data_IF_043250455187
#
_entry.id   IF_043250455187
#
_cell.length_a   1.000
_cell.length_b   1.000
_cell.length_c   1.000
_cell.angle_alpha   90.00
_cell.angle_beta   90.00
_cell.angle_gamma   90.00
#
_symmetry.space_group_name_H-M   'P 1'
#
loop_
_entity.id
_entity.type
_entity.pdbx_description
1 polymer ?
#
# COMPACT_ATOMS: atom_id res chain seq x y z
N UNK A 1 -17.74 -46.74 -38.33
CA UNK A 1 -19.34 -47.64 -38.72
C UNK A 1 -18.91 -49.36 -38.63
N UNK A 2 -19.77 -50.04 -38.36
CA UNK A 2 -19.93 -51.31 -37.97
C UNK A 2 -19.39 -51.83 -36.48
N UNK A 3 -20.79 -52.26 -35.90
CA UNK A 3 -20.34 -52.92 -34.46
C UNK A 3 -21.07 -54.40 -34.51
N UNK A 4 -21.83 -54.35 -33.37
CA UNK A 4 -21.77 -56.03 -32.78
C UNK A 4 -20.54 -56.70 -32.14
N UNK A 5 -20.82 -57.26 -31.06
CA UNK A 5 -21.99 -57.54 -30.14
C UNK A 5 -22.37 -59.29 -30.62
N UNK A 6 -22.35 -59.67 -29.41
CA UNK A 6 -23.42 -60.94 -29.14
C UNK A 6 -22.62 -61.90 -27.83
N UNK A 7 -23.73 -62.25 -27.06
CA UNK A 7 -23.32 -62.88 -25.68
C UNK A 7 -23.47 -64.71 -25.86
N UNK A 8 -23.11 -65.45 -24.56
CA UNK A 8 -24.31 -66.55 -24.45
C UNK A 8 -23.75 -68.12 -24.37
N UNK A 9 -23.72 -68.20 -23.24
CA UNK A 9 -24.12 -69.80 -23.05
C UNK A 9 -22.89 -70.09 -21.70
N UNK A 10 -23.82 -71.00 -20.71
CA UNK A 10 -24.77 -71.91 -20.42
C UNK A 10 -24.66 -72.43 -19.09
N UNK A 11 -25.79 -72.55 -18.29
CA UNK A 11 -25.66 -73.26 -16.75
C UNK A 11 -25.20 -74.30 -17.03
N UNK A 12 -24.71 -75.37 -15.96
CA UNK A 12 -25.31 -76.42 -14.94
C UNK A 12 -25.13 -76.56 -13.77
N UNK A 13 -26.07 -76.64 -13.49
CA UNK A 13 -27.03 -76.85 -11.88
C UNK A 13 -26.51 -78.44 -11.24
N UNK A 14 -26.73 -78.40 -10.23
CA UNK A 14 -26.43 -79.56 -8.82
C UNK A 14 -26.04 -79.56 -7.60
N UNK A 15 -27.07 -79.27 -7.38
CA UNK A 15 -27.47 -78.69 -5.64
C UNK A 15 -27.13 -79.84 -4.73
N UNK A 16 -27.69 -79.27 -2.82
CA UNK A 16 -27.94 -80.02 -2.21
C UNK A 16 -26.85 -81.10 -1.37
N UNK A 17 -26.97 -80.76 0.31
CA UNK A 17 -27.80 -80.18 1.13
C UNK A 17 -27.22 -80.70 2.78
N UNK A 18 -26.75 -80.41 3.87
CA UNK A 18 -27.64 -79.88 4.89
C UNK A 18 -26.41 -79.49 6.37
N UNK A 19 -26.97 -78.48 6.73
CA UNK A 19 -26.51 -78.60 8.07
C UNK A 19 -26.56 -77.03 8.94
N UNK A 20 -27.43 -76.22 9.05
CA UNK A 20 -27.68 -74.81 9.87
C UNK A 20 -27.32 -74.88 11.00
N UNK A 21 -26.36 -73.86 11.94
CA UNK A 21 -26.66 -73.05 13.12
C UNK A 21 -25.79 -71.99 13.00
N UNK A 22 -25.84 -70.92 13.76
CA UNK A 22 -26.90 -69.74 13.26
C UNK A 22 -26.48 -69.01 14.91
N UNK A 23 -26.30 -67.39 14.76
CA UNK A 23 -26.49 -66.48 15.42
C UNK A 23 -25.77 -65.38 15.41
N UNK A 24 -25.86 -64.31 14.62
CA UNK A 24 -25.70 -62.66 14.92
C UNK A 24 -26.26 -62.36 15.94
N UNK A 25 -25.01 -61.30 16.13
CA UNK A 25 -24.94 -59.67 16.68
C UNK A 25 -24.00 -59.41 17.10
N UNK A 26 -23.45 -58.30 16.67
CA UNK A 26 -24.23 -57.01 16.65
C UNK A 26 -23.47 -56.42 17.75
N UNK A 27 -22.52 -55.54 17.41
CA UNK A 27 -22.08 -54.17 18.81
C UNK A 27 -21.59 -53.01 17.82
N UNK A 28 -22.64 -52.57 17.14
CA UNK A 28 -21.91 -50.76 16.97
C UNK A 28 -22.22 -50.16 18.14
N UNK A 29 -20.76 -49.65 18.64
CA UNK A 29 -20.70 -48.21 19.06
C UNK A 29 -19.95 -47.44 18.46
N UNK A 30 -19.60 -46.92 17.49
CA UNK A 30 -19.14 -45.37 16.94
C UNK A 30 -18.17 -44.69 17.94
N UNK A 31 -17.37 -44.64 18.32
CA UNK A 31 -16.95 -43.20 18.60
C UNK A 31 -15.80 -42.26 17.17
N UNK A 32 -16.76 -41.63 16.86
CA UNK A 32 -16.05 -40.94 16.23
C UNK A 32 -14.98 -39.67 16.80
N UNK A 33 -13.28 -40.12 16.38
CA UNK A 33 -12.32 -38.97 16.76
C UNK A 33 -11.86 -39.15 15.27
N UNK A 34 -11.92 -38.95 14.08
CA UNK A 34 -11.13 -39.03 13.35
C UNK A 34 -9.19 -38.37 13.18
N UNK A 35 -8.91 -39.20 13.36
CA UNK A 35 -7.12 -38.78 13.04
C UNK A 35 -6.99 -40.59 12.99
N UNK A 36 -7.04 -41.53 12.37
CA UNK A 36 -6.33 -42.82 12.38
C UNK A 36 -5.75 -43.04 10.99
N UNK A 37 -4.18 -43.15 10.83
CA UNK A 37 -3.96 -43.78 9.61
C UNK A 37 -3.98 -45.08 9.69
N UNK A 38 -4.74 -46.07 9.35
CA UNK A 38 -5.02 -47.12 9.49
C UNK A 38 -4.26 -48.06 9.01
N UNK A 39 -2.86 -48.30 9.39
CA UNK A 39 -1.86 -49.21 8.35
C UNK A 39 -2.34 -50.43 8.65
N UNK A 40 -2.29 -51.11 7.35
CA UNK A 40 -2.89 -52.68 6.90
C UNK A 40 -1.57 -53.80 7.69
N UNK A 41 -0.52 -53.64 8.24
CA UNK A 41 0.29 -53.97 8.76
C UNK A 41 1.06 -53.47 9.69
N UNK A 42 1.54 -54.49 10.56
CA UNK A 42 2.60 -54.09 11.94
C UNK A 42 3.43 -55.51 12.16
N UNK A 43 4.42 -54.61 12.00
CA UNK A 43 5.58 -55.54 12.18
C UNK A 43 6.27 -55.21 13.38
N UNK A 44 6.69 -56.36 14.65
CA UNK A 44 7.17 -56.29 15.66
C UNK A 44 8.40 -56.55 15.73
N UNK A 45 9.66 -55.91 16.60
CA UNK A 45 11.10 -56.04 16.03
C UNK A 45 11.48 -57.18 16.50
N UNK A 46 12.30 -58.17 15.64
CA UNK A 46 12.56 -59.68 16.10
C UNK A 46 13.98 -60.01 16.62
N UNK A 47 14.41 -58.59 17.08
CA UNK A 47 15.92 -58.52 17.89
C UNK A 47 17.05 -58.53 16.37
N UNK A 48 16.59 -57.96 15.04
CA UNK A 48 17.49 -58.03 14.17
C UNK A 48 18.59 -56.28 14.64
N UNK A 49 19.63 -57.06 14.45
CA UNK A 49 20.87 -55.72 14.72
C UNK A 49 20.79 -55.74 16.05
N UNK A 50 20.62 -56.64 17.15
CA UNK A 50 20.44 -56.43 18.58
C UNK A 50 21.97 -55.93 19.03
N UNK A 51 22.72 -56.06 18.28
CA UNK A 51 24.29 -55.64 18.62
C UNK A 51 24.37 -54.21 18.63
N UNK A 52 23.56 -53.43 18.13
CA UNK A 52 23.21 -51.81 17.64
C UNK A 52 22.48 -51.90 18.94
N UNK A 53 21.51 -52.26 19.56
CA UNK A 53 20.77 -52.12 20.51
C UNK A 53 20.70 -50.96 21.97
N UNK A 54 22.10 -51.02 22.47
CA UNK A 54 22.30 -50.04 23.39
C UNK A 54 23.53 -48.87 22.70
N UNK A 55 23.36 -48.08 22.98
CA UNK A 55 24.34 -46.93 23.28
C UNK A 55 24.30 -46.65 24.24
N UNK A 56 25.50 -45.89 25.02
CA UNK A 56 26.04 -45.19 26.44
C UNK A 56 26.34 -44.14 25.93
N UNK A 57 25.69 -43.02 25.67
CA UNK A 57 26.43 -41.55 25.24
C UNK A 57 26.65 -40.87 26.12
N UNK A 58 27.68 -39.80 25.93
CA UNK A 58 28.05 -38.77 26.92
C UNK A 58 26.64 -37.96 27.31
N UNK A 59 26.65 -36.75 28.55
CA UNK A 59 25.48 -36.33 28.66
C UNK A 59 24.62 -34.82 27.48
N UNK A 60 26.00 -34.69 26.72
CA UNK A 60 25.85 -33.66 25.22
C UNK A 60 25.77 -34.18 24.16
N UNK A 61 25.65 -35.79 24.05
CA UNK A 61 25.76 -36.40 22.82
C UNK A 61 23.92 -37.32 22.67
N UNK A 62 23.74 -37.42 21.23
CA UNK A 62 22.67 -38.19 21.50
C UNK A 62 22.90 -39.41 20.92
N UNK A 63 22.29 -40.34 21.08
CA UNK A 63 21.84 -41.81 20.49
C UNK A 63 21.40 -41.79 18.94
N UNK A 64 22.15 -42.58 18.51
CA UNK A 64 21.64 -42.22 16.80
C UNK A 64 20.97 -43.82 16.46
N UNK A 65 19.90 -44.06 16.00
CA UNK A 65 20.02 -45.51 15.49
C UNK A 65 19.13 -45.38 13.93
N UNK A 66 19.52 -46.49 13.12
CA UNK A 66 18.95 -46.59 11.64
C UNK A 66 18.71 -47.69 12.28
N UNK A 67 17.23 -47.42 11.36
CA UNK A 67 16.38 -48.84 11.11
C UNK A 67 15.76 -48.96 9.83
N UNK A 68 16.12 -50.52 9.41
CA UNK A 68 15.74 -50.62 7.88
C UNK A 68 14.40 -51.58 8.08
N UNK A 69 12.97 -51.24 7.20
CA UNK A 69 12.19 -51.92 7.02
C UNK A 69 12.28 -52.51 5.46
N UNK A 70 12.79 -54.12 5.28
CA UNK A 70 12.79 -54.30 3.70
C UNK A 70 11.48 -55.47 3.34
N UNK A 71 10.76 -54.98 2.60
CA UNK A 71 9.77 -55.56 1.88
C UNK A 71 10.38 -57.01 2.05
N UNK A 72 9.20 -58.27 2.38
CA UNK A 72 9.62 -59.27 1.62
C UNK A 72 8.52 -59.81 0.28
N UNK A 73 8.25 -58.91 -0.35
CA UNK A 73 7.93 -58.91 -2.11
C UNK A 73 7.07 -57.58 -2.83
N UNK A 74 6.81 -58.04 -3.21
CA UNK A 74 5.56 -57.53 -3.96
C UNK A 74 4.06 -57.45 -3.23
N UNK A 75 3.36 -56.89 -2.83
CA UNK A 75 3.20 -55.37 -3.47
C UNK A 75 4.77 -54.90 -2.69
N UNK A 76 5.54 -53.79 -3.30
CA UNK A 76 6.53 -52.83 -2.27
C UNK A 76 5.68 -52.47 -1.26
N UNK A 77 6.44 -51.75 -0.07
CA UNK A 77 6.05 -51.07 1.18
C UNK A 77 5.25 -49.68 0.53
N UNK A 78 4.07 -49.20 0.95
CA UNK A 78 3.98 -48.10 0.33
C UNK A 78 4.43 -46.63 1.18
N UNK A 79 4.44 -45.39 0.98
CA UNK A 79 4.98 -44.26 1.80
C UNK A 79 4.16 -43.99 3.29
N UNK A 80 4.62 -43.75 4.73
CA UNK A 80 3.94 -43.41 5.74
C UNK A 80 3.83 -44.64 6.69
N UNK A 81 5.18 -45.72 6.13
CA UNK A 81 5.48 -46.15 7.17
C UNK A 81 5.78 -45.52 9.07
N UNK A 82 5.37 -45.78 10.04
CA UNK A 82 6.04 -45.61 11.19
C UNK A 82 6.21 -46.41 11.80
N UNK A 83 7.81 -45.65 12.43
CA UNK A 83 8.38 -46.88 14.01
C UNK A 83 8.11 -46.25 15.08
N UNK A 84 7.39 -47.20 16.35
CA UNK A 84 7.44 -47.08 17.58
C UNK A 84 8.98 -47.43 18.19
N UNK A 85 9.89 -46.81 18.57
CA UNK A 85 10.78 -47.20 19.58
C UNK A 85 10.38 -46.88 20.93
N UNK A 86 10.53 -48.11 21.93
CA UNK A 86 10.14 -48.39 23.10
C UNK A 86 11.71 -48.51 23.81
N UNK A 87 12.41 -48.09 25.41
CA UNK A 87 13.36 -47.53 25.39
C UNK A 87 13.66 -48.40 27.15
N UNK A 88 14.29 -49.06 27.41
CA UNK A 88 14.31 -49.44 29.08
C UNK A 88 14.09 -48.64 30.03
N UNK A 89 13.89 -47.33 29.75
CA UNK A 89 12.83 -46.41 31.11
C UNK A 89 11.66 -46.08 30.60
N UNK A 90 11.26 -47.29 30.00
CA UNK A 90 9.90 -46.88 29.47
C UNK A 90 9.63 -45.78 28.11
N UNK A 91 10.30 -44.89 28.18
CA UNK A 91 9.93 -43.83 27.16
C UNK A 91 9.83 -44.45 25.78
N UNK A 92 8.85 -44.15 25.17
CA UNK A 92 8.00 -44.39 23.43
C UNK A 92 8.68 -42.98 22.66
N UNK A 93 8.81 -43.48 21.43
CA UNK A 93 9.31 -41.95 20.28
C UNK A 93 8.53 -43.19 18.78
N UNK A 94 8.21 -41.83 18.23
CA UNK A 94 7.86 -42.53 17.04
C UNK A 94 8.23 -41.73 15.94
N UNK A 95 8.76 -42.27 14.96
CA UNK A 95 9.41 -41.56 13.91
C UNK A 95 8.95 -41.78 12.50
N UNK A 96 8.97 -41.36 11.62
CA UNK A 96 8.22 -41.26 9.96
C UNK A 96 9.49 -42.22 9.25
N UNK A 97 8.86 -42.71 7.89
CA UNK A 97 9.65 -43.59 7.40
C UNK A 97 10.33 -42.88 6.00
N UNK A 98 11.42 -42.73 5.71
CA UNK A 98 11.76 -42.12 4.47
C UNK A 98 12.47 -42.89 3.63
N UNK A 99 12.60 -43.03 2.24
CA UNK A 99 13.65 -43.35 0.89
C UNK A 99 14.30 -42.78 0.80
N UNK A 100 16.10 -43.00 0.52
CA UNK A 100 17.20 -42.30 0.14
C UNK A 100 17.22 -42.34 -0.97
N UNK A 101 16.22 -41.85 -1.89
CA UNK A 101 16.47 -41.80 -3.46
C UNK A 101 15.17 -42.49 -4.17
N UNK A 102 15.01 -42.51 -5.76
CA UNK A 102 14.40 -42.48 -6.49
C UNK A 102 13.39 -44.10 -6.34
N UNK A 103 13.64 -45.04 -5.13
CA UNK A 103 13.47 -46.44 -5.39
C UNK A 103 12.24 -46.53 -4.29
N UNK A 104 11.33 -47.92 -5.32
CA UNK A 104 10.61 -48.88 -4.41
C UNK A 104 10.65 -49.52 -3.42
N UNK A 105 12.10 -49.86 -2.67
CA UNK A 105 13.05 -50.34 -1.92
C UNK A 105 12.38 -50.64 -0.38
N UNK A 106 13.56 -50.47 0.50
CA UNK A 106 13.30 -50.38 1.78
C UNK A 106 12.88 -49.34 2.06
N UNK A 107 12.40 -49.21 3.60
CA UNK A 107 11.78 -47.85 3.89
C UNK A 107 13.12 -47.76 5.14
N UNK A 108 13.68 -46.34 5.52
CA UNK A 108 14.95 -46.10 6.83
C UNK A 108 14.03 -45.47 7.41
N UNK A 109 14.66 -45.74 8.90
CA UNK A 109 13.69 -44.51 9.90
C UNK A 109 15.35 -43.87 10.90
N UNK A 110 14.86 -43.11 11.09
CA UNK A 110 16.29 -42.25 11.98
C UNK A 110 15.21 -41.83 13.46
N UNK A 111 16.26 -42.83 14.13
CA UNK A 111 15.87 -42.68 15.65
C UNK A 111 16.64 -42.30 16.36
N UNK A 112 16.58 -41.53 17.58
CA UNK A 112 17.24 -40.08 18.10
C UNK A 112 16.94 -40.39 19.83
N UNK A 113 18.09 -40.33 20.77
CA UNK A 113 17.33 -40.05 22.01
C UNK A 113 18.80 -39.86 22.98
N UNK A 114 18.49 -38.33 23.30
CA UNK A 114 19.13 -37.68 24.73
C UNK A 114 20.06 -38.71 25.24
N UNK A 115 21.19 -38.58 25.61
CA UNK A 115 22.13 -39.49 26.41
C UNK A 115 22.00 -41.06 26.02
N UNK A 116 21.93 -40.90 25.14
CA UNK A 116 21.00 -42.91 24.37
C UNK A 116 20.52 -43.71 24.94
N UNK A 117 20.71 -44.90 25.13
CA UNK A 117 19.84 -45.54 25.87
C UNK A 117 19.79 -47.02 25.66
N UNK A 118 19.32 -48.03 25.78
CA UNK A 118 19.03 -50.04 25.38
C UNK A 118 17.59 -49.33 24.86
N UNK A 119 17.20 -50.14 23.32
CA UNK A 119 16.42 -50.21 22.91
C UNK A 119 15.57 -51.79 23.45
N UNK A 120 14.40 -51.27 24.15
CA UNK A 120 13.89 -52.57 25.14
C UNK A 120 13.04 -52.84 23.87
N UNK A 121 11.75 -52.61 23.07
CA UNK A 121 11.52 -53.10 21.79
C UNK A 121 10.66 -51.86 20.87
N UNK A 122 10.54 -52.40 19.80
CA UNK A 122 9.76 -51.60 18.48
C UNK A 122 8.49 -52.02 17.87
N UNK A 123 7.89 -51.61 17.25
CA UNK A 123 6.91 -51.99 15.94
C UNK A 123 7.04 -51.27 15.07
N UNK A 124 6.96 -51.42 13.89
CA UNK A 124 6.18 -50.81 12.58
C UNK A 124 5.06 -50.88 12.19
N UNK A 125 4.30 -49.79 11.73
CA UNK A 125 3.31 -49.98 10.99
C UNK A 125 3.32 -49.26 9.93
N UNK A 126 2.47 -50.30 8.92
CA UNK A 126 2.79 -49.69 7.12
C UNK A 126 2.13 -50.50 6.54
N UNK A 127 1.80 -49.71 5.35
CA UNK A 127 1.37 -50.49 3.97
C UNK A 127 2.06 -51.52 3.22
N UNK A 128 1.08 -52.22 2.18
CA UNK A 128 1.85 -53.22 1.26
C UNK A 128 3.10 -54.02 2.17
N UNK A 129 4.41 -54.08 1.23
CA UNK A 129 5.74 -54.75 1.71
C UNK A 129 5.99 -56.21 1.29
N UNK A 130 4.30 -57.23 1.07
CA UNK A 130 4.43 -58.03 0.66
C UNK A 130 5.13 -59.48 1.82
N UNK A 131 5.08 -60.49 1.29
CA UNK A 131 5.27 -61.56 2.44
C UNK A 131 6.63 -61.60 3.37
N UNK A 132 6.97 -61.78 4.62
CA UNK A 132 7.98 -61.77 5.83
C UNK A 132 8.67 -60.12 5.33
N UNK A 133 8.18 -59.44 5.67
CA UNK A 133 9.19 -57.99 5.94
C UNK A 133 9.96 -58.19 7.24
N UNK A 134 11.04 -57.47 7.48
CA UNK A 134 11.92 -57.85 8.38
C UNK A 134 12.41 -56.45 8.68
N UNK A 135 12.56 -55.85 10.12
CA UNK A 135 13.01 -54.52 10.96
C UNK A 135 14.25 -55.15 11.25
N UNK A 136 14.71 -54.12 10.91
CA UNK A 136 16.88 -54.08 11.53
C UNK A 136 16.87 -53.12 11.59
N UNK A 137 17.79 -53.17 13.26
CA UNK A 137 18.54 -51.81 13.55
C UNK A 137 20.08 -52.27 12.33
N UNK A 138 20.34 -51.54 11.28
CA UNK A 138 21.65 -51.46 10.55
C UNK A 138 22.77 -50.90 11.16
N UNK A 139 22.60 -49.75 12.02
CA UNK A 139 23.66 -49.42 12.68
C UNK A 139 22.85 -48.08 13.72
N UNK A 140 24.13 -48.03 14.67
CA UNK A 140 23.87 -46.94 15.65
C UNK A 140 25.15 -46.48 16.23
N UNK A 141 25.22 -45.16 16.72
CA UNK A 141 26.12 -44.41 17.18
C UNK A 141 25.92 -43.39 17.91
N UNK A 142 26.88 -42.56 18.77
CA UNK A 142 26.56 -41.52 19.27
C UNK A 142 26.94 -40.25 18.42
N UNK A 143 26.52 -39.36 18.37
CA UNK A 143 26.42 -38.50 17.31
C UNK A 143 26.66 -37.36 18.55
N UNK A 144 27.60 -35.83 18.38
CA UNK A 144 27.54 -35.12 19.12
C UNK A 144 26.02 -34.86 18.71
N UNK A 145 24.85 -33.76 20.19
CA UNK A 145 23.99 -33.39 19.75
C UNK A 145 23.86 -32.44 18.72
N UNK A 146 23.29 -32.79 17.47
CA UNK A 146 22.58 -31.43 17.13
C UNK A 146 22.02 -31.15 17.65
N UNK A 147 22.33 -29.84 18.74
CA UNK A 147 21.36 -29.07 19.24
C UNK A 147 20.23 -29.24 19.02
N UNK A 148 19.05 -29.74 19.13
CA UNK A 148 17.49 -29.34 18.76
C UNK A 148 17.32 -27.96 19.27
N UNK A 149 18.17 -27.15 19.31
CA UNK A 149 18.54 -25.86 19.38
C UNK A 149 17.18 -25.49 20.10
N UNK A 150 17.56 -25.23 21.48
CA UNK A 150 16.11 -24.16 22.63
C UNK A 150 15.44 -22.89 21.35
N UNK A 151 15.05 -23.74 20.84
CA UNK A 151 14.72 -22.39 19.45
C UNK A 151 13.95 -21.09 19.82
N UNK A 152 14.58 -20.49 20.54
CA UNK A 152 14.29 -19.15 21.46
C UNK A 152 13.65 -18.73 19.26
N UNK A 153 12.93 -18.18 18.79
CA UNK A 153 12.81 -17.25 18.04
C UNK A 153 12.10 -16.10 18.09
N UNK A 154 12.51 -14.89 17.45
CA UNK A 154 11.36 -13.30 17.97
C UNK A 154 11.74 -12.87 16.64
N UNK A 155 10.77 -12.18 15.99
CA UNK A 155 10.55 -11.24 14.92
C UNK A 155 10.38 -9.92 15.15
N UNK A 156 10.58 -9.20 14.73
CA UNK A 156 10.84 -7.79 14.63
C UNK A 156 9.88 -7.41 13.65
N UNK A 157 8.49 -6.39 14.03
CA UNK A 157 7.50 -6.11 13.36
C UNK A 157 8.34 -4.53 13.25
N UNK A 158 7.42 -3.91 12.13
CA UNK A 158 7.27 -2.09 12.07
C UNK A 158 6.84 -1.51 12.97
N UNK A 159 7.62 -0.41 13.12
CA UNK A 159 7.20 0.75 14.24
C UNK A 159 6.00 1.03 13.85
N UNK A 160 5.06 1.63 14.73
CA UNK A 160 3.85 2.13 14.88
C UNK A 160 3.77 3.26 15.40
N UNK A 161 2.80 4.04 15.71
CA UNK A 161 2.32 5.38 16.48
C UNK A 161 3.72 6.24 16.61
N UNK A 162 4.19 6.31 15.24
CA UNK A 162 5.57 6.81 15.26
C UNK A 162 5.22 9.14 15.05
N UNK A 163 4.95 9.15 16.35
CA UNK A 163 4.40 10.62 16.61
C UNK A 163 5.65 11.55 16.84
N UNK A 164 5.19 13.01 16.88
CA UNK A 164 5.79 13.84 17.36
C UNK A 164 7.27 14.12 18.35
N UNK A 165 6.99 12.77 19.27
CA UNK A 165 8.21 12.57 20.45
C UNK A 165 8.14 11.05 20.73
N UNK A 166 7.54 10.16 20.12
CA UNK A 166 7.56 8.79 20.71
C UNK A 166 7.36 7.80 19.51
N UNK A 167 7.46 6.64 19.42
CA UNK A 167 7.07 5.86 18.41
C UNK A 167 7.08 4.53 19.35
N UNK A 168 6.56 3.14 18.83
CA UNK A 168 5.88 2.27 19.29
C UNK A 168 6.66 1.25 18.80
N UNK A 169 7.73 0.83 19.57
CA UNK A 169 8.73 -0.80 18.69
C UNK A 169 7.53 -2.07 18.56
N UNK A 170 7.49 -2.79 17.71
CA UNK A 170 6.96 -4.15 17.75
C UNK A 170 6.81 -5.33 17.45
N UNK A 171 6.98 -6.45 18.37
CA UNK A 171 7.35 -7.79 17.89
C UNK A 171 6.61 -8.83 18.23
N UNK A 172 7.09 -10.13 17.86
CA UNK A 172 6.39 -11.32 18.39
C UNK A 172 7.39 -12.35 18.62
N UNK A 173 7.38 -13.05 20.07
CA UNK A 173 7.70 -14.21 20.14
C UNK A 173 7.09 -15.19 19.33
N UNK A 174 7.85 -16.22 18.55
CA UNK A 174 7.23 -16.65 17.36
C UNK A 174 8.10 -18.08 18.19
N UNK A 175 8.74 -18.07 18.82
CA UNK A 175 8.59 -19.58 19.95
C UNK A 175 9.71 -19.65 20.85
N UNK A 176 9.13 -20.22 21.64
CA UNK A 176 10.12 -20.47 23.35
C UNK A 176 10.75 -21.04 23.93
N UNK A 177 11.29 -22.20 23.23
CA UNK A 177 11.77 -23.69 23.21
C UNK A 177 11.35 -24.27 24.49
N UNK A 178 12.45 -24.49 25.08
CA UNK A 178 12.41 -25.37 26.44
C UNK A 178 12.10 -24.37 27.62
N UNK A 179 11.80 -23.00 27.37
CA UNK A 179 11.78 -22.71 28.28
C UNK A 179 10.55 -21.95 29.04
N UNK A 180 10.32 -22.05 30.15
CA UNK A 180 9.38 -21.82 30.87
C UNK A 180 8.95 -20.13 31.52
N UNK A 181 9.57 -19.30 31.39
CA UNK A 181 9.62 -17.99 31.06
C UNK A 181 11.10 -17.48 29.71
N UNK A 182 10.44 -16.25 29.64
CA UNK A 182 11.89 -15.59 28.81
C UNK A 182 11.53 -14.17 29.04
N UNK A 183 12.63 -13.33 28.77
CA UNK A 183 12.52 -11.95 29.16
C UNK A 183 12.60 -11.49 27.35
N UNK A 184 11.34 -10.48 26.85
CA UNK A 184 11.72 -10.17 25.52
C UNK A 184 11.99 -8.23 25.63
N UNK A 185 12.55 -7.70 25.06
CA UNK A 185 12.58 -6.19 24.91
C UNK A 185 13.23 -5.99 23.47
N UNK A 186 13.32 -4.49 23.12
CA UNK A 186 13.83 -4.22 22.37
C UNK A 186 14.86 -3.34 22.34
N UNK A 187 16.04 -3.61 21.67
CA UNK A 187 16.97 -2.76 21.26
C UNK A 187 17.25 -1.48 20.19
N UNK A 188 17.50 -0.14 20.37
CA UNK A 188 16.99 0.84 19.87
C UNK A 188 18.11 1.82 19.48
N UNK A 189 18.44 2.55 19.01
CA UNK A 189 19.12 3.31 18.86
C UNK A 189 18.87 4.46 17.65
N UNK A 190 19.62 6.03 17.58
CA UNK A 190 19.53 6.73 16.50
C UNK A 190 20.70 6.29 15.62
N UNK A 191 20.83 5.73 14.34
CA UNK A 191 21.59 5.72 13.14
C UNK A 191 22.62 6.15 13.56
N UNK A 192 22.93 8.09 13.92
CA UNK A 192 24.08 8.31 14.02
C UNK A 192 24.77 8.12 15.24
N UNK A 193 24.66 7.21 16.19
CA UNK A 193 24.91 6.69 17.29
C UNK A 193 25.18 5.60 17.42
N UNK A 194 26.16 5.39 17.99
CA UNK A 194 27.39 4.25 17.98
C UNK A 194 27.01 2.64 18.70
N UNK A 195 26.24 3.24 20.09
CA UNK A 195 25.55 2.23 21.12
C UNK A 195 24.01 1.86 21.19
N UNK A 196 23.54 1.14 21.28
CA UNK A 196 22.27 0.87 21.46
C UNK A 196 21.99 1.00 22.98
N UNK A 197 20.57 1.53 22.90
CA UNK A 197 19.60 1.80 24.06
C UNK A 197 18.76 0.31 23.95
N UNK A 198 18.12 0.45 25.50
CA UNK A 198 17.45 -0.89 25.48
C UNK A 198 16.09 -0.83 26.33
N UNK A 199 14.56 -0.87 26.03
CA UNK A 199 13.44 -0.98 26.54
C UNK A 199 13.45 -1.55 27.70
N UNK A 200 12.37 -1.09 28.92
CA UNK A 200 11.98 -2.41 29.85
C UNK A 200 12.11 -3.76 29.30
N UNK A 201 12.51 -4.61 30.23
CA UNK A 201 12.36 -6.21 29.65
C UNK A 201 10.79 -6.64 30.12
N UNK A 202 9.94 -7.35 29.31
CA UNK A 202 8.79 -7.83 29.70
C UNK A 202 8.68 -9.64 29.63
N UNK A 203 8.18 -10.05 31.03
CA UNK A 203 8.21 -11.93 30.66
C UNK A 203 7.33 -12.11 29.81
N UNK A 204 7.46 -13.16 28.98
CA UNK A 204 6.53 -14.20 28.60
C UNK A 204 6.72 -15.41 29.04
N UNK A 205 5.33 -16.44 28.85
CA UNK A 205 5.43 -17.37 29.01
C UNK A 205 4.79 -18.06 28.03
N UNK A 206 4.61 -17.74 26.76
CA UNK A 206 3.70 -18.33 25.96
C UNK A 206 4.26 -17.19 24.62
N UNK A 207 3.88 -18.15 23.50
CA UNK A 207 4.46 -17.03 22.17
C UNK A 207 3.51 -16.17 21.79
N UNK A 208 3.66 -14.82 21.56
CA UNK A 208 2.91 -13.77 21.40
C UNK A 208 3.60 -12.64 21.42
N UNK A 209 2.52 -11.62 20.05
CA UNK A 209 3.24 -10.21 20.46
C UNK A 209 3.22 -9.40 21.57
N UNK A 210 4.45 -8.42 21.35
CA UNK A 210 5.01 -7.44 22.42
C UNK A 210 5.37 -6.49 21.83
N UNK A 211 5.03 -4.89 22.63
CA UNK A 211 5.73 -4.01 22.34
C UNK A 211 6.22 -2.99 23.06
N UNK A 212 6.89 -2.16 22.66
CA UNK A 212 7.08 -1.14 24.03
C UNK A 212 7.27 0.29 23.13
N UNK A 213 7.02 1.63 23.78
CA UNK A 213 6.73 3.28 23.47
C UNK A 213 8.62 3.59 23.45
N UNK A 214 8.94 4.27 22.91
CA UNK A 214 10.23 4.98 23.03
C UNK A 214 10.64 6.45 22.52
N UNK A 215 11.23 7.73 22.95
CA UNK A 215 11.26 8.68 23.03
C UNK A 215 11.99 8.80 21.17
N UNK A 216 11.83 9.60 20.74
CA UNK A 216 12.35 9.99 19.52
C UNK A 216 12.36 11.08 19.01
N UNK A 217 13.45 11.75 18.69
CA UNK A 217 13.79 13.26 18.17
C UNK A 217 12.51 13.43 16.69
N UNK A 218 12.29 14.84 16.03
CA UNK A 218 12.27 14.56 15.13
C UNK A 218 13.17 14.90 14.10
N UNK A 219 13.07 14.26 12.66
CA UNK A 219 14.24 14.46 11.58
C UNK A 219 15.18 13.59 11.63
N UNK A 220 15.28 12.97 12.95
CA UNK A 220 15.94 11.39 12.94
C UNK A 220 15.92 10.40 12.51
N UNK A 221 16.68 9.34 11.99
CA UNK A 221 16.01 7.98 11.89
C UNK A 221 16.66 7.11 12.62
N UNK A 222 16.28 6.59 13.04
CA UNK A 222 16.20 4.96 14.31
C UNK A 222 16.42 3.56 13.53
N UNK A 223 17.41 3.01 14.20
CA UNK A 223 17.26 1.38 13.89
C UNK A 223 16.64 0.80 15.60
N UNK A 224 16.18 -0.32 15.06
CA UNK A 224 15.62 -1.34 16.35
C UNK A 224 15.43 -2.75 15.82
N UNK A 225 15.58 -3.58 17.07
CA UNK A 225 15.49 -4.72 16.80
C UNK A 225 14.90 -5.77 17.89
N UNK A 226 13.94 -6.35 17.46
CA UNK A 226 13.66 -7.30 19.27
C UNK A 226 14.39 -8.13 19.41
N UNK A 227 14.85 -8.66 20.66
CA UNK A 227 15.32 -9.50 21.68
C UNK A 227 14.90 -9.98 22.42
N UNK A 228 14.96 -11.51 22.55
CA UNK A 228 14.76 -12.68 23.79
C UNK A 228 15.74 -13.25 24.43
N UNK A 229 15.87 -13.06 25.68
CA UNK A 229 16.78 -13.94 26.57
C UNK A 229 16.19 -14.88 27.28
N UNK A 230 16.60 -15.88 27.75
CA UNK A 230 16.44 -16.99 28.97
C UNK A 230 17.72 -18.07 28.92
N UNK A 231 17.96 -17.93 30.37
CA UNK A 231 18.95 -18.62 30.92
C UNK A 231 20.78 -18.55 29.92
N UNK A 232 20.76 -17.45 29.66
CA UNK A 232 22.02 -17.51 28.78
C UNK A 232 21.95 -17.40 27.06
N UNK A 233 20.75 -17.91 26.90
CA UNK A 233 20.37 -17.70 25.55
C UNK A 233 19.98 -16.22 25.24
N UNK A 234 20.60 -16.18 23.95
CA UNK A 234 20.47 -14.67 23.85
C UNK A 234 19.85 -14.97 21.90
N UNK A 235 18.48 -14.16 21.68
CA UNK A 235 18.16 -13.99 20.18
C UNK A 235 17.86 -12.91 19.58
N UNK A 236 18.51 -12.51 18.37
CA UNK A 236 17.88 -11.23 18.03
C UNK A 236 17.34 -11.13 16.67
N UNK A 237 16.21 -10.30 16.90
CA UNK A 237 15.29 -10.44 15.26
C UNK A 237 16.04 -9.51 14.26
N UNK A 238 15.09 -9.33 13.14
CA UNK A 238 15.81 -8.88 12.07
C UNK A 238 15.57 -7.01 12.54
N UNK A 239 16.89 -6.51 12.36
CA UNK A 239 17.32 -4.82 12.57
C UNK A 239 16.29 -4.29 11.27
N UNK A 240 15.08 -3.49 11.89
CA UNK A 240 14.45 -2.30 11.38
C UNK A 240 15.07 -1.26 11.39
N UNK A 241 14.35 -0.49 10.61
CA UNK A 241 14.48 1.15 10.34
C UNK A 241 13.37 2.09 10.24
N UNK A 242 13.29 3.42 10.60
CA UNK A 242 11.96 4.16 10.52
C UNK A 242 12.88 5.72 10.48
N UNK A 243 12.73 6.33 9.80
CA UNK A 243 12.79 7.70 9.78
C UNK A 243 11.66 8.41 10.27
N UNK A 244 12.04 9.01 11.22
CA UNK A 244 11.09 10.16 11.88
C UNK A 244 11.07 10.86 11.08
N UNK A 245 10.33 11.60 10.08
CA UNK A 245 9.77 12.65 9.44
C UNK A 245 10.13 14.04 10.05
N UNK A 246 10.57 15.28 9.73
CA UNK A 246 10.69 16.27 10.39
C UNK A 246 9.26 16.69 11.28
N UNK A 247 8.30 16.03 12.01
CA UNK A 247 7.25 16.56 12.10
C UNK A 247 7.45 17.50 13.35
N UNK A 248 8.62 18.29 13.69
CA UNK A 248 8.20 19.29 14.23
C UNK A 248 8.41 20.33 13.14
N UNK A 249 7.84 20.06 12.00
CA UNK A 249 7.13 20.38 11.54
C UNK A 249 5.57 19.95 11.96
N UNK A 250 4.87 21.28 13.31
CA UNK A 250 3.80 20.65 12.96
C UNK A 250 3.30 20.26 11.55
N UNK A 251 1.74 20.30 11.61
CA UNK A 251 1.08 20.98 10.46
C UNK A 251 1.47 22.63 11.08
N UNK A 252 2.61 23.33 10.44
CA UNK A 252 2.72 24.22 9.84
C UNK A 252 2.10 23.30 7.84
N UNK A 253 0.95 23.82 8.27
CA UNK A 253 0.33 24.17 7.01
C UNK A 253 1.62 24.77 6.50
N UNK A 254 2.13 24.30 5.52
CA UNK A 254 2.84 25.48 4.97
C UNK A 254 2.40 26.70 5.34
N UNK A 255 2.71 27.94 6.11
CA UNK A 255 2.42 28.77 6.29
C UNK A 255 2.72 29.67 4.73
N UNK A 256 1.31 29.59 3.92
CA UNK A 256 1.39 29.58 2.81
C UNK A 256 2.42 30.55 2.32
N UNK A 257 2.79 30.21 0.94
CA UNK A 257 3.82 31.46 0.44
C UNK A 257 3.01 32.68 0.12
N UNK A 258 2.64 33.43 1.30
CA UNK A 258 1.82 34.43 1.63
C UNK A 258 1.84 35.59 0.50
N UNK A 259 3.47 35.95 0.38
CA UNK A 259 3.51 36.83 -0.27
C UNK A 259 3.62 36.82 -1.80
N UNK A 260 3.89 35.56 -2.25
CA UNK A 260 3.38 35.22 -3.41
C UNK A 260 2.01 34.62 -3.73
N UNK A 261 1.71 34.40 -2.91
CA UNK A 261 0.26 34.21 -2.76
C UNK A 261 -1.20 34.89 -2.41
N UNK A 262 -0.74 36.31 -2.03
CA UNK A 262 -1.34 37.29 -1.63
C UNK A 262 -1.33 38.43 -2.60
N UNK A 263 -2.19 38.70 -3.25
CA UNK A 263 -2.52 40.32 -4.23
C UNK A 263 -3.79 41.36 -3.57
N UNK A 264 -3.08 42.39 -3.53
CA UNK A 264 -4.31 43.31 -3.42
C UNK A 264 -4.40 44.78 -4.71
N UNK A 265 -5.80 44.78 -4.72
CA UNK A 265 -5.96 45.87 -5.80
C UNK A 265 -7.25 47.01 -5.34
N UNK A 266 -7.22 47.56 -6.02
CA UNK A 266 -8.21 48.89 -5.56
C UNK A 266 -9.08 48.84 -6.89
N UNK A 267 -10.57 48.25 -6.14
CA UNK A 267 -11.63 47.63 -7.17
C UNK A 267 -12.43 49.20 -7.58
N UNK A 268 -12.53 49.90 -6.57
CA UNK A 268 -12.99 51.58 -6.88
C UNK A 268 -12.64 52.53 -6.14
N UNK A 269 -12.60 53.83 -6.66
CA UNK A 269 -11.99 54.81 -5.71
C UNK A 269 -12.68 56.12 -6.09
N UNK A 270 -12.81 56.73 -4.84
CA UNK A 270 -13.51 58.65 -4.95
C UNK A 270 -12.78 59.15 -4.23
N UNK A 271 -12.30 59.94 -4.90
CA UNK A 271 -11.49 61.33 -4.31
C UNK A 271 -12.26 62.48 -4.02
N UNK A 272 -12.11 63.35 -3.11
CA UNK A 272 -12.70 64.56 -2.81
C UNK A 272 -12.30 65.47 -1.77
N UNK A 273 -11.60 66.85 -2.22
CA UNK A 273 -10.54 67.37 -1.51
C UNK A 273 -9.32 66.54 -1.15
N UNK A 274 -8.24 66.13 -1.62
CA UNK A 274 -6.89 65.18 -1.13
C UNK A 274 -7.52 64.15 -0.40
N UNK A 275 -8.64 63.74 0.22
CA UNK A 275 -8.72 62.69 0.74
C UNK A 275 -9.52 61.17 -0.50
N UNK A 276 -9.06 60.21 -0.16
CA UNK A 276 -9.57 59.06 -0.72
C UNK A 276 -10.47 58.17 -0.06
N UNK A 277 -11.41 57.95 -0.76
CA UNK A 277 -12.25 56.62 -0.20
C UNK A 277 -12.21 55.43 -0.96
N UNK A 278 -11.86 54.41 -1.01
CA UNK A 278 -11.44 53.30 -1.74
C UNK A 278 -11.75 51.90 -1.05
N UNK A 279 -12.27 51.13 -2.09
CA UNK A 279 -12.16 49.81 -1.87
C UNK A 279 -11.52 49.02 -2.06
N UNK A 280 -10.37 48.47 -1.45
CA UNK A 280 -9.84 47.39 -1.81
C UNK A 280 -10.10 45.87 -1.57
N UNK A 281 -9.50 45.03 -3.07
CA UNK A 281 -9.65 43.60 -2.78
C UNK A 281 -8.52 43.09 -2.94
N UNK A 282 -8.87 42.01 -1.67
CA UNK A 282 -7.72 41.21 -1.69
C UNK A 282 -7.34 39.49 -2.17
N UNK A 283 -6.62 38.93 -2.80
CA UNK A 283 -7.11 37.65 -3.56
C UNK A 283 -5.99 36.44 -2.99
N UNK A 284 -6.27 35.41 -2.57
CA UNK A 284 -5.43 34.32 -2.19
C UNK A 284 -5.87 33.73 -2.31
N UNK A 285 -4.80 33.17 -3.23
CA UNK A 285 -4.53 31.70 -4.26
C UNK A 285 -3.78 30.34 -3.47
N UNK A 286 -3.59 30.66 -2.09
CA UNK A 286 -3.20 29.60 -1.48
C UNK A 286 -4.49 28.72 -1.47
N UNK A 287 -4.10 26.97 -0.92
CA UNK A 287 -5.00 26.13 -0.54
C UNK A 287 -5.63 26.61 0.63
N UNK A 288 -5.47 27.70 1.42
CA UNK A 288 -5.96 27.41 2.80
C UNK A 288 -6.43 28.69 2.91
N UNK A 289 -7.42 28.89 4.13
CA UNK A 289 -7.91 30.25 4.57
C UNK A 289 -7.26 31.05 5.44
N UNK A 290 -7.16 32.58 5.17
CA UNK A 290 -5.88 33.23 5.20
C UNK A 290 -6.77 34.30 6.54
N UNK A 291 -6.24 34.41 7.50
CA UNK A 291 -6.23 35.54 8.38
C UNK A 291 -5.10 36.56 8.19
N UNK A 292 -6.01 37.66 7.33
CA UNK A 292 -5.30 39.09 7.42
C UNK A 292 -5.51 40.12 7.83
N UNK A 293 -4.59 41.43 8.20
CA UNK A 293 -4.81 42.65 8.48
C UNK A 293 -4.28 43.62 7.17
N UNK A 294 -4.56 44.63 7.67
CA UNK A 294 -4.01 45.61 6.80
C UNK A 294 -4.25 47.18 7.55
N UNK A 295 -3.16 48.04 6.78
CA UNK A 295 -2.61 49.11 7.77
C UNK A 295 -2.30 50.12 6.29
N UNK A 296 -2.39 51.51 6.92
CA UNK A 296 -1.41 52.94 5.90
C UNK A 296 -0.18 53.02 6.84
N UNK A 297 0.67 53.51 6.19
CA UNK A 297 2.16 53.53 6.41
C UNK A 297 2.56 53.51 7.86
N UNK A 298 3.24 52.82 8.45
CA UNK A 298 3.67 52.22 9.70
C UNK A 298 2.91 52.29 10.91
N UNK A 299 1.44 52.08 10.72
CA UNK A 299 0.56 52.17 12.29
C UNK A 299 -0.25 50.82 12.29
N UNK A 300 -0.31 50.75 13.42
CA UNK A 300 -1.09 49.52 14.07
C UNK A 300 -1.89 48.40 13.63
N UNK A 301 -1.84 47.34 12.98
CA UNK A 301 -2.47 46.28 12.92
C UNK A 301 -4.04 46.69 12.39
N UNK A 302 -4.66 47.29 11.59
CA UNK A 302 -6.28 47.59 10.86
C UNK A 302 -6.88 46.19 11.05
N UNK A 303 -8.52 46.66 10.69
CA UNK A 303 -9.20 45.39 10.61
C UNK A 303 -8.44 44.05 10.15
N UNK A 304 -9.13 43.20 10.99
CA UNK A 304 -8.60 41.62 10.49
C UNK A 304 -9.72 41.53 9.66
N UNK A 305 -9.00 40.66 8.50
CA UNK A 305 -9.96 40.31 7.29
C UNK A 305 -9.67 39.21 6.69
N UNK A 306 -10.65 38.05 7.06
CA UNK A 306 -10.65 36.81 6.29
C UNK A 306 -10.80 36.64 5.09
N UNK A 307 -10.10 35.71 4.39
CA UNK A 307 -10.33 35.22 2.76
C UNK A 307 -9.71 33.88 2.75
N UNK A 308 -10.94 33.21 2.18
CA UNK A 308 -10.99 31.63 1.97
C UNK A 308 -10.17 31.29 0.62
N UNK A 309 -9.42 30.53 1.20
CA UNK A 309 -9.06 29.41 -0.15
C UNK A 309 -9.54 29.46 -1.53
N UNK A 310 -8.57 29.91 -2.56
CA UNK A 310 -8.77 29.97 -3.36
C UNK A 310 -9.83 31.26 -3.75
N UNK A 311 -9.76 32.28 -3.28
CA UNK A 311 -10.72 33.18 -2.86
C UNK A 311 -10.19 34.52 -2.40
N UNK A 312 -11.91 35.42 -2.51
CA UNK A 312 -11.16 37.04 -2.25
C UNK A 312 -12.26 37.54 -1.40
N UNK A 313 -11.77 38.89 -0.90
CA UNK A 313 -12.37 39.41 0.23
C UNK A 313 -12.51 40.79 -0.04
N UNK A 314 -13.36 42.07 0.18
CA UNK A 314 -13.25 43.24 0.02
C UNK A 314 -13.42 43.70 1.56
N UNK A 315 -12.60 45.21 1.62
CA UNK A 315 -12.75 46.41 2.63
C UNK A 315 -12.77 47.62 2.25
N UNK A 316 -13.07 48.42 2.80
CA UNK A 316 -13.18 49.83 2.73
C UNK A 316 -12.06 50.86 3.32
N UNK A 317 -11.04 51.42 2.51
CA UNK A 317 -10.20 52.11 3.50
C UNK A 317 -11.20 54.02 2.77
N UNK A 318 -10.72 54.40 4.40
CA UNK A 318 -11.79 55.57 4.12
C UNK A 318 -10.30 56.52 4.81
N UNK A 319 -10.75 57.76 4.41
CA UNK A 319 -9.82 59.19 5.29
C UNK A 319 -8.09 58.93 4.63
N UNK A 320 -7.84 58.47 3.63
CA UNK A 320 -6.59 58.25 3.21
C UNK A 320 -6.24 59.37 1.91
N UNK A 321 -4.56 59.17 2.25
CA UNK A 321 -4.32 60.16 1.32
C UNK A 321 -3.84 59.79 -0.53
N UNK A 322 -4.14 60.23 -1.58
CA UNK A 322 -4.06 59.77 -2.81
C UNK A 322 -2.74 58.94 -3.23
N UNK A 323 -1.56 59.07 -2.39
CA UNK A 323 -0.17 58.62 -2.36
C UNK A 323 -0.47 57.42 -1.68
N UNK A 324 -0.86 57.10 -0.86
CA UNK A 324 -0.41 55.77 0.28
C UNK A 324 -0.76 54.90 -0.43
N UNK A 325 -0.16 53.94 0.48
CA UNK A 325 -0.28 52.61 -0.21
C UNK A 325 -0.97 51.72 1.45
N UNK A 326 -1.72 50.62 0.45
CA UNK A 326 -2.53 50.01 1.58
C UNK A 326 -1.54 48.79 2.00
N UNK A 327 -0.45 48.75 2.90
CA UNK A 327 -0.37 47.44 3.02
C UNK A 327 -1.44 46.37 4.07
N UNK A 328 -1.05 44.83 2.84
CA UNK A 328 -1.71 43.64 3.72
C UNK A 328 -0.58 43.14 4.58
N UNK A 329 -1.13 42.83 5.70
CA UNK A 329 -0.15 41.79 6.63
C UNK A 329 -0.72 40.17 7.12
N UNK A 330 0.19 39.57 7.32
CA UNK A 330 0.14 38.48 7.86
C UNK A 330 0.94 38.04 9.04
N UNK A 331 0.90 37.78 10.33
CA UNK A 331 1.54 38.11 11.17
C UNK A 331 2.81 38.76 11.89
N UNK A 332 2.24 40.02 10.85
CA UNK A 332 2.66 41.30 11.43
C UNK A 332 3.60 42.02 9.82
N UNK A 333 3.83 40.73 9.24
CA UNK A 333 4.95 41.28 8.31
C UNK A 333 3.91 41.61 6.96
N UNK A 334 4.46 42.73 6.03
CA UNK A 334 4.02 42.84 4.69
C UNK A 334 4.01 41.71 3.51
N UNK A 335 3.11 41.07 3.42
CA UNK A 335 2.86 40.12 2.38
C UNK A 335 2.29 40.59 1.05
N UNK A 336 1.22 41.81 1.15
CA UNK A 336 1.15 42.27 -0.13
C UNK A 336 1.02 44.04 -0.42
N UNK A 337 1.14 44.91 -1.17
CA UNK A 337 0.81 46.17 -0.82
C UNK A 337 -0.06 46.76 -2.18
N UNK A 338 -1.01 47.51 -2.08
CA UNK A 338 -1.70 48.66 -3.45
C UNK A 338 -1.52 50.21 -3.04
N UNK A 339 -1.32 50.55 -4.08
CA UNK A 339 -1.29 51.92 -4.09
C UNK A 339 -2.50 52.63 -3.97
N UNK A 340 -2.90 53.42 -3.69
CA UNK A 340 -4.28 54.21 -3.85
C UNK A 340 -4.51 55.09 -5.48
N UNK A 341 -3.57 54.98 -5.88
CA UNK A 341 -3.91 55.88 -6.99
C UNK A 341 -3.39 55.56 -8.26
N UNK A 342 -2.85 53.79 -7.93
CA UNK A 342 -2.56 52.82 -8.96
C UNK A 342 -4.26 52.50 -9.26
N UNK A 343 -5.16 53.27 -10.07
CA UNK A 343 -6.48 52.41 -10.50
C UNK A 343 -5.90 51.12 -11.38
N UNK A 344 -5.90 49.98 -11.37
CA UNK A 344 -5.98 49.62 -12.34
C UNK A 344 -7.23 49.33 -13.12
N UNK A 345 -7.04 50.16 -13.76
CA UNK A 345 -8.18 50.28 -15.21
C UNK A 345 -8.13 49.06 -15.88
N UNK A 346 -7.60 48.22 -15.92
CA UNK A 346 -7.16 46.57 -16.16
C UNK A 346 -7.33 45.48 -15.10
N UNK A 347 -7.48 44.09 -15.71
CA UNK A 347 -7.46 43.43 -14.33
C UNK A 347 -8.96 42.60 -13.68
N UNK A 348 -9.96 42.75 -14.21
CA UNK A 348 -11.15 41.96 -14.05
C UNK A 348 -11.27 40.92 -15.16
N UNK A 349 -9.93 40.65 -16.03
CA UNK A 349 -9.60 40.30 -17.12
C UNK A 349 -9.47 38.85 -16.95
N UNK A 350 -8.85 38.49 -15.55
CA UNK A 350 -7.83 37.49 -15.86
C UNK A 350 -7.86 36.24 -15.88
N UNK A 351 -9.74 36.01 -14.59
CA UNK A 351 -10.06 34.64 -14.21
C UNK A 351 -10.38 33.73 -14.83
N UNK A 352 -10.08 33.82 -16.39
CA UNK A 352 -10.77 33.00 -17.56
C UNK A 352 -9.72 32.82 -18.44
N UNK A 353 -8.33 33.56 -18.66
CA UNK A 353 -7.57 33.94 -19.44
C UNK A 353 -6.77 32.73 -19.63
N UNK A 354 -6.18 32.26 -18.65
CA UNK A 354 -5.26 30.66 -18.09
C UNK A 354 -6.01 29.40 -18.56
N UNK A 355 -7.48 29.53 -18.42
CA UNK A 355 -8.07 28.28 -18.73
C UNK A 355 -9.21 28.24 -19.69
N UNK A 356 -9.03 29.35 -20.63
CA UNK A 356 -10.33 29.57 -22.14
C UNK A 356 -9.41 30.31 -23.03
N UNK A 357 -9.35 29.55 -23.62
CA UNK A 357 -8.56 29.93 -25.01
C UNK A 357 -9.50 29.95 -26.47
N UNK A 358 -9.03 31.02 -27.20
CA UNK A 358 -10.65 31.56 -28.65
C UNK A 358 -9.53 31.43 -29.47
N UNK A 359 -9.56 30.32 -30.25
CA UNK A 359 -9.10 30.01 -31.87
C UNK A 359 -9.88 31.26 -32.83
N UNK A 360 -9.29 31.29 -33.84
CA UNK A 360 -9.87 31.85 -35.09
C UNK A 360 -9.41 30.44 -36.09
N UNK A 361 -10.35 30.09 -36.94
CA UNK A 361 -10.48 28.61 -37.54
C UNK A 361 -10.36 28.99 -38.99
N UNK A 362 -11.65 30.27 -39.30
CA UNK A 362 -12.05 30.49 -40.34
C UNK A 362 -12.38 31.98 -41.02
N UNK A 363 -11.89 32.61 -41.92
CA UNK A 363 -12.09 34.08 -42.37
C UNK A 363 -12.29 34.32 -43.59
N UNK A 364 -13.74 34.72 -43.81
CA UNK A 364 -13.82 35.37 -45.04
C UNK A 364 -14.37 36.64 -45.41
N UNK A 365 -13.70 37.07 -46.47
CA UNK A 365 -13.96 38.00 -47.21
C UNK A 365 -15.36 38.58 -47.96
N UNK A 366 -16.05 39.57 -47.74
CA UNK A 366 -16.99 39.76 -48.87
C UNK A 366 -17.88 41.11 -48.78
N UNK A 367 -16.98 42.15 -50.08
CA UNK A 367 -17.84 43.50 -49.91
C UNK A 367 -17.19 44.26 -48.94
N UNK A 368 -15.36 44.17 -48.93
CA UNK A 368 -14.83 45.16 -47.70
C UNK A 368 -15.57 44.52 -46.05
N UNK A 369 -15.97 43.35 -46.13
CA UNK A 369 -16.48 42.54 -44.80
C UNK A 369 -15.96 41.69 -44.65
N UNK A 370 -16.00 41.10 -43.14
CA UNK A 370 -15.12 40.17 -42.80
C UNK A 370 -16.42 39.19 -42.28
N UNK A 371 -16.04 37.61 -41.96
CA UNK A 371 -16.99 36.33 -41.19
C UNK A 371 -16.00 35.99 -40.89
N UNK A 372 -15.48 35.39 -39.65
CA UNK A 372 -15.01 34.78 -38.43
C UNK A 372 -15.65 33.23 -37.85
N UNK A 373 -15.10 32.56 -38.11
CA UNK A 373 -15.33 31.23 -37.64
C UNK A 373 -14.48 31.34 -36.07
N UNK A 374 -14.94 30.83 -34.78
CA UNK A 374 -14.20 30.73 -33.71
C UNK A 374 -14.36 29.86 -32.71
N UNK A 375 -13.70 29.45 -32.53
CA UNK A 375 -13.90 27.86 -31.65
C UNK A 375 -13.43 28.42 -29.98
N UNK A 376 -14.05 28.03 -29.30
CA UNK A 376 -13.58 28.21 -27.61
C UNK A 376 -13.68 27.10 -27.23
N UNK A 377 -12.13 26.83 -25.90
CA UNK A 377 -11.79 25.79 -25.63
C UNK A 377 -11.87 26.19 -23.73
N UNK A 378 -12.79 25.24 -23.03
CA UNK A 378 -12.75 25.37 -21.79
C UNK A 378 -12.07 24.62 -21.00
N UNK A 379 -11.19 24.63 -20.45
CA UNK A 379 -10.34 23.86 -19.36
C UNK A 379 -10.47 23.52 -18.36
N UNK A 380 -11.41 24.45 -17.80
CA UNK A 380 -12.32 23.94 -16.31
C UNK A 380 -13.31 22.91 -16.31
N UNK A 381 -13.02 22.44 -14.79
CA UNK A 381 -14.28 21.44 -13.97
C UNK A 381 -15.55 21.72 -14.41
N UNK A 382 -15.72 22.87 -15.04
CA UNK A 382 -17.10 23.07 -15.06
C UNK A 382 -17.81 23.76 -16.27
N UNK A 383 -19.02 23.94 -16.51
CA UNK A 383 -19.56 24.50 -18.00
C UNK A 383 -19.99 25.26 -17.82
N UNK A 384 -19.25 26.79 -18.68
CA UNK A 384 -19.03 27.84 -19.03
C UNK A 384 -20.40 28.28 -19.91
N UNK A 385 -20.51 29.55 -20.24
CA UNK A 385 -21.43 30.54 -20.56
C UNK A 385 -20.95 31.48 -20.86
N UNK A 386 -20.64 31.42 -22.76
CA UNK A 386 -19.66 32.64 -22.98
C UNK A 386 -21.07 33.83 -24.02
N UNK A 387 -20.47 34.88 -23.69
CA UNK A 387 -21.89 35.50 -25.17
C UNK A 387 -20.43 36.52 -25.75
N UNK A 388 -20.61 36.83 -27.13
CA UNK A 388 -19.91 37.32 -27.45
C UNK A 388 -20.75 38.75 -28.67
N UNK A 389 -19.64 39.53 -28.89
CA UNK A 389 -20.49 41.09 -29.64
C UNK A 389 -19.03 41.59 -30.59
N UNK A 390 -19.34 41.72 -31.80
CA UNK A 390 -18.54 42.58 -32.58
C UNK A 390 -18.89 44.16 -31.93
N UNK A 391 -18.02 44.99 -31.96
CA UNK A 391 -18.61 46.59 -31.79
C UNK A 391 -18.52 46.92 -32.86
N UNK A 392 -19.91 47.48 -32.45
CA UNK A 392 -20.84 48.54 -33.64
C UNK A 392 -21.38 48.18 -34.73
N UNK A 393 -21.97 46.38 -34.74
CA UNK A 393 -22.82 45.77 -35.05
C UNK A 393 -23.57 45.04 -34.51
N UNK A 394 -24.93 44.48 -35.07
CA UNK A 394 -26.04 43.50 -34.59
C UNK A 394 -25.25 42.18 -34.26
N UNK A 395 -23.56 42.09 -34.48
CA UNK A 395 -24.17 40.65 -34.69
C UNK A 395 -23.45 40.06 -33.05
N UNK A 396 -24.23 39.38 -32.50
CA UNK A 396 -23.43 38.85 -31.44
C UNK A 396 -24.32 37.64 -30.91
N UNK A 397 -24.26 36.46 -29.76
CA UNK A 397 -24.77 35.36 -29.75
C UNK A 397 -24.17 35.03 -28.24
N UNK A 398 -24.94 33.60 -27.65
CA UNK A 398 -24.63 33.42 -26.63
C UNK A 398 -24.03 31.62 -26.95
N UNK A 399 -22.73 30.82 -26.19
CA UNK A 399 -22.93 29.60 -26.62
C UNK A 399 -22.66 28.78 -25.37
N UNK A 400 -22.94 27.75 -24.85
CA UNK A 400 -22.16 27.27 -23.51
C UNK A 400 -21.54 25.85 -23.63
N UNK A 401 -20.03 26.28 -23.49
CA UNK A 401 -19.20 25.04 -23.51
C UNK A 401 -19.06 24.26 -22.06
N UNK A 402 -19.12 22.85 -22.43
CA UNK A 402 -19.28 21.77 -21.44
C UNK A 402 -17.42 21.64 -20.24
N UNK A 403 -17.65 21.75 -19.43
CA UNK A 403 -16.25 21.33 -18.80
C UNK A 403 -15.22 20.78 -19.23
N UNK A 404 -13.59 20.97 -19.68
CA UNK A 404 -12.87 20.54 -20.36
C UNK A 404 -13.27 20.17 -21.81
N UNK A 405 -13.74 21.20 -22.36
CA UNK A 405 -14.73 21.09 -23.74
C UNK A 405 -14.66 22.17 -24.83
N UNK A 406 -14.79 21.92 -25.89
CA UNK A 406 -15.04 23.16 -27.08
C UNK A 406 -16.31 23.31 -27.61
N UNK A 407 -16.60 24.08 -27.87
CA UNK A 407 -17.39 24.78 -29.18
C UNK A 407 -17.20 25.69 -30.25
N UNK A 408 -18.20 25.99 -31.23
CA UNK A 408 -17.48 26.95 -32.17
C UNK A 408 -19.01 27.85 -32.72
N UNK A 409 -18.66 28.95 -33.31
CA UNK A 409 -19.77 29.77 -33.07
C UNK A 409 -18.63 30.84 -34.33
N UNK A 410 -19.84 30.92 -35.29
CA UNK A 410 -19.48 31.90 -36.26
C UNK A 410 -19.92 34.02 -35.77
N UNK A 411 -19.22 34.86 -36.23
CA UNK A 411 -19.75 35.96 -36.55
C UNK A 411 -19.98 36.46 -37.87
N UNK A 412 -20.79 37.17 -38.02
CA UNK A 412 -21.36 37.71 -39.21
C UNK A 412 -20.32 38.63 -40.10
N UNK A 413 -20.72 38.84 -40.98
CA UNK A 413 -20.32 40.10 -41.49
C UNK A 413 -19.85 41.59 -41.06
N UNK A 414 -18.49 41.40 -40.54
CA UNK A 414 -18.53 43.35 -39.84
C UNK A 414 -17.47 44.00 -40.52
N UNK A 415 -17.54 45.13 -40.61
CA UNK A 415 -16.67 45.74 -40.95
C UNK A 415 -15.10 45.04 -40.42
N UNK A 416 -13.91 44.99 -41.05
CA UNK A 416 -12.60 44.80 -40.73
C UNK A 416 -11.77 45.53 -39.38
N UNK A 417 -12.38 47.03 -39.21
CA UNK A 417 -11.71 47.35 -37.86
C UNK A 417 -12.45 47.20 -36.70
N UNK A 418 -13.18 46.22 -36.94
CA UNK A 418 -14.55 46.04 -35.69
C UNK A 418 -14.26 44.97 -34.60
N UNK A 419 -13.40 45.11 -33.72
CA UNK A 419 -12.89 44.25 -32.77
C UNK A 419 -14.48 43.41 -32.22
N UNK A 420 -14.22 41.72 -31.92
CA UNK A 420 -15.12 41.24 -31.24
C UNK A 420 -14.95 40.87 -30.42
N UNK A 421 -15.57 40.97 -29.25
CA UNK A 421 -15.41 40.97 -27.64
C UNK A 421 -16.00 39.62 -27.09
N UNK A 422 -15.38 38.93 -27.18
CA UNK A 422 -15.71 37.69 -26.34
C UNK A 422 -15.76 37.86 -24.60
N UNK A 423 -17.03 37.50 -23.68
CA UNK A 423 -17.11 37.22 -22.46
C UNK A 423 -17.57 36.36 -21.69
N UNK A 424 -17.06 36.51 -20.96
CA UNK A 424 -18.09 35.39 -19.74
C UNK A 424 -18.45 35.75 -18.40
N UNK A 425 -19.81 35.57 -18.07
CA UNK A 425 -20.09 36.24 -16.91
C UNK A 425 -20.60 37.94 -17.41
N UNK A 426 -20.36 38.37 -18.23
CA UNK A 426 -20.37 39.69 -18.58
C UNK A 426 -19.15 40.66 -18.60
N UNK A 427 -18.06 39.86 -18.90
CA UNK A 427 -16.63 40.20 -18.56
C UNK A 427 -16.36 39.50 -19.54
N UNK A 428 -15.12 40.98 -20.60
CA UNK A 428 -14.74 40.54 -21.83
C UNK A 428 -13.53 40.08 -21.25
N UNK A 429 -13.15 38.83 -21.85
CA UNK A 429 -12.06 37.87 -21.68
C UNK A 429 -11.04 37.76 -22.97
N UNK A 430 -11.38 38.16 -23.79
CA UNK A 430 -10.66 38.07 -25.03
C UNK A 430 -11.32 39.17 -26.42
N UNK A 431 -10.41 40.02 -26.82
CA UNK A 431 -10.71 41.24 -27.58
C UNK A 431 -10.15 40.13 -29.08
N UNK A 432 -10.57 40.07 -30.32
CA UNK A 432 -10.11 39.40 -31.47
C UNK A 432 -10.45 41.12 -32.39
N UNK A 433 -9.00 41.26 -32.98
CA UNK A 433 -8.99 42.50 -33.61
C UNK A 433 -8.90 41.20 -35.14
N UNK A 434 -10.18 41.72 -35.98
CA UNK A 434 -9.85 40.56 -37.69
C UNK A 434 -8.95 41.05 -38.57
N UNK A 435 -8.70 42.56 -38.64
CA UNK A 435 -7.61 42.79 -39.27
C UNK A 435 -5.97 41.95 -39.10
N UNK A 436 -6.02 41.29 -37.33
CA UNK A 436 -4.62 40.60 -37.21
C UNK A 436 -4.47 39.52 -38.20
N UNK A 437 -5.29 38.97 -38.58
CA UNK A 437 -5.89 37.35 -39.51
C UNK A 437 -5.84 37.54 -40.78
N UNK A 438 -5.85 39.14 -41.47
CA UNK A 438 -6.17 39.17 -43.13
C UNK A 438 -4.82 38.44 -43.73
N UNK A 439 -3.87 38.67 -43.59
CA UNK A 439 -2.68 37.98 -43.95
C UNK A 439 -2.60 36.52 -43.39
N UNK A 440 -2.83 36.03 -42.64
CA UNK A 440 -2.96 34.57 -42.21
C UNK A 440 -3.80 33.65 -43.25
N UNK A 441 -4.78 33.84 -43.48
CA UNK A 441 -5.87 33.45 -44.14
C UNK A 441 -5.65 33.72 -45.60
N UNK A 442 -5.51 35.25 -45.95
CA UNK A 442 -5.42 35.26 -47.86
C UNK A 442 -3.64 34.47 -48.39
N UNK A 443 -2.60 34.33 -47.32
CA UNK A 443 -1.75 33.37 -48.30
C UNK A 443 -2.25 31.64 -47.82
N UNK A 444 -3.58 31.83 -47.99
CA UNK A 444 -4.19 30.20 -48.07
C UNK A 444 -5.44 30.22 -49.27
N UNK A 445 -5.67 31.84 -49.73
CA UNK A 445 -6.61 31.63 -50.69
C UNK A 445 -5.54 31.47 -52.52
N UNK A 446 -4.73 31.78 -52.30
CA UNK A 446 -3.65 31.42 -53.68
C UNK A 446 -3.65 30.38 -54.08
N UNK A 447 -4.83 29.39 -53.49
CA UNK A 447 -5.07 27.60 -54.10
C UNK A 447 -6.07 27.47 -54.62
N UNK A 448 -6.85 28.02 -55.00
CA UNK A 448 -8.38 27.71 -55.25
C UNK A 448 -8.89 28.97 -56.59
N UNK A 449 -7.49 29.25 -57.21
CA UNK A 449 -7.97 29.60 -58.98
C UNK A 449 -7.78 27.76 -59.64
N UNK A 450 -8.70 27.23 -59.57
CA UNK A 450 -8.75 26.28 -60.59
C UNK A 450 -10.85 26.07 -60.99
N UNK A 451 -10.78 27.04 -61.90
CA UNK A 451 -12.64 26.80 -62.76
C UNK A 451 -12.24 25.36 -63.22
N UNK A 452 -13.37 24.89 -63.15
CA UNK A 452 -13.77 23.04 -63.40
C UNK A 452 -15.06 22.99 -63.28
N UNK A 453 -16.15 23.53 -63.77
CA UNK A 453 -17.25 22.67 -64.23
C UNK A 453 -18.62 22.22 -62.98
#
# INVERSE_FOLDING_TARGET
MVAAGLAGCLDSEGDDNTGQNGDENGNANGNENGNENNFENELTWGGQGDEFATLDCEDDEVGFWKWILTPGGQPPIEEGAQLTVTYEDNTTETYDGFRPGEGQGAVQFEAFKDGGGTVESAFVEFDGGGDNPVLTISEAECREGEDDEKELEVETEPATEINGSTATLNGVLTEIGDFTEVEVFFEWRNIEDDDFQQTDRQTLTETGPFSAEIDVEPGESYEFRAVVEANDHRVVGVTLDFEKDDDDKEEEKDKPDVKEHVDAKVIKHKEKNGTVKARVRVYNDSDHDLKLSWDLKDGKDGEKIEVPKGGKTNFWVYDATKYEKVYIRHDGETVAYTKLDDKDDHDEYDKYKEYVDVDVLDYKHKDGKVKIKCAIYNDLDHKLKFSWNAKGSNYGGKISVPANGKDTFWVGYIETSSKIEVLVDGDVIMSIDPDDYEDYFDDNDDNDDNDGY
#
